data_IF_808131290863
#
_entry.id   IF_808131290863
#
_cell.length_a   1.000
_cell.length_b   1.000
_cell.length_c   1.000
_cell.angle_alpha   90.00
_cell.angle_beta   90.00
_cell.angle_gamma   90.00
#
_symmetry.space_group_name_H-M   'P 1'
#
loop_
_entity.id
_entity.type
_entity.pdbx_description
1 polymer ?
#
# COMPACT_ATOMS: atom_id res chain seq x y z
N UNK A 1 -0.29 18.11 1.54
CA UNK A 1 0.12 17.47 0.49
C UNK A 1 1.87 18.20 0.51
N UNK A 2 2.77 17.59 0.99
CA UNK A 2 3.80 18.18 0.87
C UNK A 2 5.00 17.83 -0.99
N UNK A 3 4.65 16.78 -1.41
CA UNK A 3 4.86 16.23 -2.55
C UNK A 3 3.75 15.54 -3.27
N UNK A 4 4.05 15.70 -4.39
CA UNK A 4 2.91 14.94 -5.10
C UNK A 4 3.40 14.92 -6.92
N UNK A 5 3.26 13.14 -6.79
CA UNK A 5 3.57 13.03 -8.12
C UNK A 5 2.35 12.81 -9.25
N UNK A 6 1.80 12.88 -9.65
CA UNK A 6 1.02 12.44 -10.82
C UNK A 6 1.38 11.97 -12.25
N UNK A 7 0.72 11.15 -12.82
CA UNK A 7 0.67 10.20 -14.48
C UNK A 7 -0.18 10.37 -14.79
N UNK A 8 -0.26 10.05 -15.84
CA UNK A 8 -1.30 9.79 -16.98
C UNK A 8 -2.41 8.60 -16.87
N UNK A 9 -3.23 8.20 -16.75
CA UNK A 9 -3.67 7.00 -16.13
C UNK A 9 -4.38 5.97 -17.62
N UNK A 10 -4.37 6.14 -18.57
CA UNK A 10 -5.44 6.08 -19.73
C UNK A 10 -4.78 4.81 -20.47
N UNK A 11 -3.29 4.37 -20.38
CA UNK A 11 -2.61 3.89 -20.71
C UNK A 11 -2.79 2.54 -20.00
N UNK A 12 -2.46 2.44 -18.74
CA UNK A 12 -2.88 1.53 -17.58
C UNK A 12 -4.20 1.11 -17.34
N UNK A 13 -5.13 2.08 -17.77
CA UNK A 13 -6.46 1.86 -17.08
C UNK A 13 -6.81 0.77 -18.41
N UNK A 14 -6.66 1.39 -19.56
CA UNK A 14 -7.41 0.85 -20.72
C UNK A 14 -6.26 -1.04 -21.04
N UNK A 15 -5.01 -0.94 -20.72
CA UNK A 15 -4.51 -2.34 -20.88
C UNK A 15 -5.41 -3.12 -19.31
N UNK A 16 -5.97 -2.88 -18.07
CA UNK A 16 -6.27 -3.76 -17.24
C UNK A 16 -7.66 -3.72 -17.65
N UNK A 17 -8.87 -2.89 -18.05
CA UNK A 17 -9.68 -3.16 -19.07
C UNK A 17 -9.82 -4.06 -19.75
N UNK A 18 -8.66 -4.12 -20.70
CA UNK A 18 -8.91 -5.17 -21.83
C UNK A 18 -8.64 -6.43 -20.96
N UNK A 19 -7.68 -6.83 -20.50
CA UNK A 19 -7.86 -7.86 -19.66
C UNK A 19 -8.92 -8.51 -18.36
N UNK A 20 -9.31 -7.45 -17.99
CA UNK A 20 -10.94 -7.50 -16.62
C UNK A 20 -11.53 -6.35 -16.91
N UNK A 21 -11.91 -7.13 -17.91
CA UNK A 21 -13.34 -5.58 -18.09
C UNK A 21 -14.89 -5.80 -17.44
N UNK A 22 -14.56 -6.37 -16.10
CA UNK A 22 -16.08 -6.41 -15.41
C UNK A 22 -15.17 -5.79 -13.83
N UNK A 23 -13.64 -5.53 -13.86
CA UNK A 23 -13.02 -5.00 -12.27
C UNK A 23 -13.73 -3.70 -12.24
N UNK A 24 -13.73 -3.31 -10.97
CA UNK A 24 -14.02 -1.89 -10.71
C UNK A 24 -12.49 -1.24 -10.69
N UNK A 25 -12.65 0.19 -11.25
CA UNK A 25 -11.50 0.95 -11.62
C UNK A 25 -11.39 2.17 -10.43
N UNK A 26 -10.80 2.75 -9.95
CA UNK A 26 -10.51 3.91 -9.12
C UNK A 26 -9.45 4.44 -9.63
N UNK A 27 -9.56 5.98 -10.13
CA UNK A 27 -8.68 7.21 -9.68
C UNK A 27 -8.46 7.77 -8.50
N UNK A 28 -7.33 8.12 -8.51
CA UNK A 28 -7.33 8.79 -7.30
C UNK A 28 -6.29 9.93 -7.75
N UNK A 29 -6.81 11.57 -7.65
CA UNK A 29 -6.40 12.65 -8.23
C UNK A 29 -5.57 13.16 -7.36
N UNK A 30 -4.66 14.70 -7.65
CA UNK A 30 -4.03 15.33 -7.05
C UNK A 30 -4.62 16.18 -5.42
N UNK A 31 -5.71 15.78 -5.41
CA UNK A 31 -6.44 16.89 -5.16
C UNK A 31 -6.95 15.92 -3.62
N UNK A 32 -7.14 14.59 -3.75
CA UNK A 32 -7.20 13.38 -3.12
C UNK A 32 -9.11 13.29 -3.43
N UNK A 33 -9.42 14.02 -4.71
CA UNK A 33 -10.34 13.28 -4.84
C UNK A 33 -10.74 11.84 -5.79
N UNK A 34 -11.85 10.93 -5.56
CA UNK A 34 -11.78 9.61 -6.04
C UNK A 34 -13.00 9.33 -7.04
N UNK A 35 -12.43 8.89 -8.35
CA UNK A 35 -13.28 8.69 -9.34
C UNK A 35 -13.71 7.27 -9.14
N UNK A 36 -14.93 6.56 -9.58
CA UNK A 36 -14.83 5.45 -9.51
C UNK A 36 -15.85 4.89 -10.28
N UNK A 37 -15.57 3.67 -11.35
CA UNK A 37 -16.23 3.27 -12.38
C UNK A 37 -17.46 2.26 -11.55
N UNK A 38 -17.52 2.30 -10.46
CA UNK A 38 -18.61 1.06 -9.88
C UNK A 38 -18.87 1.35 -8.53
N UNK A 39 -19.08 0.71 -7.27
CA UNK A 39 -19.74 0.94 -6.06
C UNK A 39 -18.90 -0.63 -5.66
N UNK A 40 -17.86 0.05 -4.95
CA UNK A 40 -16.83 -0.66 -4.70
C UNK A 40 -17.36 -1.67 -2.86
N UNK A 41 -17.07 -2.78 -3.01
CA UNK A 41 -17.62 -3.45 -1.53
C UNK A 41 -17.40 -2.72 -0.34
N UNK A 42 -18.40 -2.71 0.43
CA UNK A 42 -18.40 -1.77 1.77
C UNK A 42 -16.84 -2.40 2.93
N UNK A 43 -16.69 -1.41 2.85
CA UNK A 43 -15.06 -1.05 3.83
C UNK A 43 -14.07 -1.78 3.41
N UNK A 44 -14.29 -1.53 1.81
CA UNK A 44 -12.82 -1.68 0.88
C UNK A 44 -12.01 -0.50 0.79
N UNK A 45 -12.60 0.44 0.73
CA UNK A 45 -12.64 1.99 0.78
C UNK A 45 -12.47 2.79 1.98
N UNK A 46 -11.67 3.32 2.33
CA UNK A 46 -11.83 4.42 3.66
C UNK A 46 -13.19 5.64 3.04
N UNK A 47 -14.04 5.34 4.05
CA UNK A 47 -14.42 6.76 4.24
C UNK A 47 -14.02 7.58 3.73
N UNK A 48 -14.46 8.33 2.27
CA UNK A 48 -14.12 9.41 1.65
C UNK A 48 -15.17 10.70 1.51
N UNK A 49 -14.45 11.78 2.06
CA UNK A 49 -15.64 12.99 1.67
C UNK A 49 -16.03 13.24 0.30
N UNK A 50 -15.44 12.48 -0.78
CA UNK A 50 -14.97 12.56 -1.83
C UNK A 50 -14.84 11.17 -3.06
N UNK A 51 -15.68 10.51 -3.40
CA UNK A 51 -15.97 9.41 -3.86
C UNK A 51 -17.03 9.73 -5.17
N UNK A 52 -16.96 10.26 -6.60
CA UNK A 52 -17.52 10.00 -7.64
C UNK A 52 -17.91 8.66 -8.57
N UNK A 53 -18.87 8.35 -8.79
CA UNK A 53 -18.94 7.24 -9.72
C UNK A 53 -19.42 8.23 -11.20
N UNK A 54 -18.67 6.92 -11.76
CA UNK A 54 -18.45 7.97 -13.36
C UNK A 54 -18.67 6.58 -14.12
N UNK A 55 -18.65 6.71 -15.26
CA UNK A 55 -18.33 5.95 -16.99
C UNK A 55 -16.88 5.60 -16.83
N UNK A 56 -16.41 4.61 -17.42
CA UNK A 56 -14.93 4.45 -17.56
C UNK A 56 -14.24 5.28 -18.40
N UNK A 57 -14.42 5.76 -19.49
CA UNK A 57 -14.34 6.27 -20.11
C UNK A 57 -13.72 7.96 -19.36
N UNK A 58 -14.48 7.89 -18.53
CA UNK A 58 -14.68 9.58 -18.01
C UNK A 58 -13.11 9.38 -17.20
N UNK A 59 -12.53 7.99 -16.53
CA UNK A 59 -11.68 7.62 -15.63
C UNK A 59 -10.20 8.14 -16.20
N UNK A 60 -10.13 7.81 -17.49
CA UNK A 60 -9.18 8.20 -18.71
C UNK A 60 -8.65 9.22 -19.22
N UNK A 61 -10.00 10.26 -18.22
CA UNK A 61 -9.30 11.48 -18.54
C UNK A 61 -8.65 12.47 -17.37
N UNK A 62 -9.01 11.67 -16.45
CA UNK A 62 -8.35 12.14 -15.03
C UNK A 62 -6.66 12.29 -15.07
N UNK A 63 -6.13 13.02 -13.95
CA UNK A 63 -4.74 12.91 -13.64
C UNK A 63 -4.60 12.30 -12.71
N UNK A 64 -4.06 10.85 -12.23
CA UNK A 64 -3.66 9.98 -11.17
C UNK A 64 -2.73 10.07 -10.32
N UNK A 65 -2.60 9.94 -8.88
CA UNK A 65 -1.45 9.84 -8.24
C UNK A 65 -1.54 7.86 -7.89
N UNK A 66 -2.68 7.59 -7.89
CA UNK A 66 -3.13 6.27 -7.64
C UNK A 66 -4.27 6.03 -8.22
N UNK A 67 -3.99 4.73 -9.08
CA UNK A 67 -5.10 3.43 -9.72
C UNK A 67 -5.22 2.84 -8.93
N UNK A 68 -6.55 2.28 -8.58
CA UNK A 68 -7.06 0.73 -7.88
C UNK A 68 -7.83 0.10 -9.34
N UNK A 69 -7.61 -1.50 -9.42
CA UNK A 69 -8.58 -2.26 -9.91
C UNK A 69 -8.45 -2.88 -8.69
N UNK A 70 -9.95 -3.52 -8.58
CA UNK A 70 -10.64 -4.59 -7.77
C UNK A 70 -11.39 -5.60 -8.72
N UNK A 71 -11.00 -6.88 -8.66
CA UNK A 71 -11.74 -8.10 -9.36
C UNK A 71 -12.55 -8.36 -8.24
N UNK A 72 -13.99 -8.15 -8.23
CA UNK A 72 -14.78 -8.71 -6.90
C UNK A 72 -15.18 -10.21 -7.24
N UNK A 73 -15.22 -10.98 -8.80
CA UNK A 73 -16.25 -12.22 -8.57
C UNK A 73 -15.14 -13.48 -9.09
N UNK A 74 -13.61 -12.83 -9.13
CA UNK A 74 -12.65 -13.46 -9.89
C UNK A 74 -11.90 -14.45 -8.64
N UNK A 75 -10.98 -15.51 -9.02
CA UNK A 75 -10.45 -16.48 -8.09
C UNK A 75 -9.08 -15.39 -7.97
N UNK A 76 -8.26 -15.77 -6.90
CA UNK A 76 -6.76 -15.25 -6.64
C UNK A 76 -5.98 -15.50 -7.84
N UNK A 77 -5.90 -16.90 -7.89
CA UNK A 77 -4.78 -17.15 -9.05
C UNK A 77 -5.40 -16.50 -10.65
N UNK A 78 -6.64 -16.49 -11.15
CA UNK A 78 -6.68 -15.77 -12.06
C UNK A 78 -6.37 -14.00 -12.72
N UNK A 79 -6.59 -14.14 -11.24
CA UNK A 79 -6.29 -12.05 -11.09
C UNK A 79 -4.90 -11.80 -11.11
N UNK A 80 -4.04 -13.06 -10.71
CA UNK A 80 -2.59 -12.54 -10.28
C UNK A 80 -1.99 -12.95 -11.98
N UNK A 81 -2.66 -14.02 -12.81
CA UNK A 81 -2.26 -14.50 -13.99
C UNK A 81 -2.55 -13.38 -15.09
N UNK A 82 -3.97 -12.91 -14.42
CA UNK A 82 -4.11 -11.63 -15.71
C UNK A 82 -3.37 -10.38 -15.19
N UNK A 83 -2.50 -9.97 -13.75
CA UNK A 83 -2.12 -8.82 -13.49
C UNK A 83 -0.97 -9.30 -14.19
N UNK A 84 -0.09 -10.48 -14.78
CA UNK A 84 1.13 -10.71 -15.14
C UNK A 84 1.25 -10.44 -16.71
N UNK A 85 -0.03 -10.48 -17.00
CA UNK A 85 0.25 -10.37 -18.79
C UNK A 85 0.01 -8.42 -19.35
N UNK A 86 -0.58 -7.82 -18.16
CA UNK A 86 -0.64 -6.35 -18.08
C UNK A 86 0.52 -5.69 -18.78
N UNK A 87 2.04 -5.83 -18.73
CA UNK A 87 3.13 -5.71 -19.53
C UNK A 87 2.60 -4.03 -19.20
N UNK A 88 2.56 -3.21 -17.38
CA UNK A 88 2.61 -2.00 -17.40
C UNK A 88 3.62 -1.87 -17.28
N UNK A 89 3.65 -0.38 -18.19
CA UNK A 89 4.97 0.49 -18.46
C UNK A 89 5.27 2.05 -17.27
N UNK A 90 6.41 2.53 -16.88
CA UNK A 90 6.25 3.48 -16.10
C UNK A 90 5.63 3.60 -14.84
N UNK A 91 5.25 2.91 -14.22
CA UNK A 91 4.43 2.57 -13.01
C UNK A 91 5.05 1.52 -12.27
N UNK A 92 4.51 2.16 -10.81
CA UNK A 92 4.85 0.22 -10.08
C UNK A 92 3.66 0.20 -9.23
N UNK A 93 3.93 -1.00 -9.52
CA UNK A 93 2.30 -1.46 -9.00
C UNK A 93 2.46 -2.86 -7.69
N UNK A 94 1.71 -3.13 -6.88
CA UNK A 94 1.57 -4.28 -5.76
C UNK A 94 0.25 -4.63 -5.74
N UNK A 95 -0.09 -6.26 -5.68
CA UNK A 95 -1.16 -6.87 -5.55
C UNK A 95 -1.38 -7.19 -4.27
N UNK A 96 -2.50 -6.92 -3.53
CA UNK A 96 -3.32 -6.99 -1.94
C UNK A 96 -3.91 -8.04 -2.23
N UNK A 97 -4.62 -8.61 -1.07
CA UNK A 97 -5.07 -9.92 -0.12
C UNK A 97 -6.56 -10.37 -1.44
N UNK A 98 -7.14 -9.11 -1.75
CA UNK A 98 -8.48 -9.25 -2.46
C UNK A 98 -8.54 -9.12 -3.31
N UNK A 99 -8.03 -9.71 -4.36
CA UNK A 99 -7.77 -9.55 -5.84
C UNK A 99 -8.09 -7.91 -6.23
N UNK A 100 -6.96 -7.24 -5.61
CA UNK A 100 -7.00 -5.90 -5.54
C UNK A 100 -5.37 -5.57 -6.12
N UNK A 101 -5.38 -4.37 -7.29
CA UNK A 101 -4.42 -3.88 -7.54
C UNK A 101 -4.14 -2.58 -7.68
N UNK A 102 -2.77 -1.55 -6.61
CA UNK A 102 -2.65 -0.78 -6.42
C UNK A 102 -1.44 -0.51 -7.32
N UNK A 103 -1.55 1.15 -8.52
CA UNK A 103 -1.03 1.34 -9.54
C UNK A 103 -0.42 2.89 -8.91
N UNK A 104 0.94 3.41 -8.80
CA UNK A 104 1.33 4.42 -8.28
C UNK A 104 2.51 5.00 -9.46
N UNK A 105 2.81 5.65 -9.79
CA UNK A 105 3.70 6.92 -10.71
C UNK A 105 5.21 5.92 -10.64
N UNK A 106 5.94 5.36 -11.78
CA UNK A 106 7.41 4.99 -11.72
C UNK A 106 7.60 5.81 -10.70
N UNK A 107 8.40 5.21 -9.92
CA UNK A 107 9.58 5.25 -8.64
C UNK A 107 9.26 5.93 -7.54
N UNK A 108 7.51 5.66 -7.31
CA UNK A 108 7.16 6.09 -6.21
C UNK A 108 6.63 4.79 -5.59
N UNK A 109 7.01 4.69 -4.26
CA UNK A 109 7.26 3.56 -3.14
C UNK A 109 7.14 4.11 -1.83
N UNK A 110 6.85 3.54 -0.48
CA UNK A 110 7.02 3.94 0.81
C UNK A 110 8.60 4.18 0.91
N UNK A 111 9.21 3.19 0.50
CA UNK A 111 10.83 3.88 0.46
C UNK A 111 11.31 5.56 0.16
N UNK A 112 10.47 5.21 -1.45
CA UNK A 112 10.77 6.61 -1.76
C UNK A 112 10.60 8.02 -0.70
N UNK A 113 9.14 7.64 -0.77
CA UNK A 113 8.33 8.70 0.51
C UNK A 113 9.17 8.67 2.27
N UNK A 114 9.55 7.88 2.47
CA UNK A 114 10.62 7.85 3.38
C UNK A 114 11.74 8.64 3.09
N UNK A 115 12.75 8.58 2.42
CA UNK A 115 13.81 8.97 1.95
C UNK A 115 13.83 10.41 1.85
N UNK A 116 12.52 10.71 0.87
CA UNK A 116 11.60 11.93 0.82
C UNK A 116 11.78 13.41 2.27
N UNK A 117 11.01 12.32 3.34
CA UNK A 117 10.21 12.78 4.96
C UNK A 117 11.80 13.28 5.62
N UNK A 118 12.73 12.05 5.28
CA UNK A 118 14.32 11.83 6.19
C UNK A 118 14.82 12.97 5.94
N UNK A 119 15.56 13.34 4.63
CA UNK A 119 15.85 14.38 4.03
C UNK A 119 15.34 15.34 4.79
N UNK A 120 13.99 16.17 4.58
CA UNK A 120 13.71 17.42 4.76
C UNK A 120 13.36 17.72 6.61
N UNK A 121 13.37 16.44 7.32
CA UNK A 121 13.96 16.35 8.66
C UNK A 121 15.09 16.77 9.27
N UNK A 122 15.99 16.00 7.94
CA UNK A 122 17.77 16.23 8.46
C UNK A 122 17.87 14.52 9.58
N UNK A 123 17.39 13.63 9.06
CA UNK A 123 17.29 12.59 9.71
C UNK A 123 18.50 11.30 8.79
N UNK A 124 19.20 11.01 9.89
CA UNK A 124 20.40 10.31 9.56
C UNK A 124 19.95 8.68 8.69
N UNK A 125 20.31 8.20 7.72
CA UNK A 125 19.81 6.84 7.19
C UNK A 125 20.12 5.70 8.37
N UNK A 126 21.21 6.35 8.88
CA UNK A 126 21.49 5.29 9.69
C UNK A 126 20.35 5.28 11.56
N UNK A 127 19.42 5.95 11.58
CA UNK A 127 18.58 6.23 12.07
C UNK A 127 17.63 5.74 11.93
N UNK A 128 17.30 5.44 10.69
CA UNK A 128 15.83 4.23 10.07
C UNK A 128 15.31 3.05 10.60
N UNK A 129 14.13 3.31 10.83
CA UNK A 129 13.49 1.66 11.22
C UNK A 129 12.60 1.99 10.52
N UNK A 130 11.59 0.76 10.31
CA UNK A 130 10.89 0.25 9.22
C UNK A 130 9.94 -1.39 9.80
N UNK A 131 8.86 -1.03 10.07
CA UNK A 131 7.70 -2.06 9.86
C UNK A 131 7.34 -2.53 8.75
N UNK A 132 7.12 -3.57 8.08
CA UNK A 132 6.14 -4.22 6.95
C UNK A 132 5.46 -5.71 7.33
N UNK A 133 4.92 -6.24 6.65
CA UNK A 133 3.80 -7.42 6.26
C UNK A 133 3.73 -8.14 4.72
N UNK A 134 3.88 -6.71 4.14
CA UNK A 134 2.83 -6.90 2.53
C UNK A 134 4.52 -6.96 1.50
N UNK A 135 3.81 -7.30 0.11
CA UNK A 135 5.26 -7.23 -0.74
C UNK A 135 5.21 -5.94 -1.52
N UNK A 136 4.73 -4.82 -0.89
CA UNK A 136 4.21 -3.67 -0.91
C UNK A 136 5.25 -3.00 -0.19
N UNK A 137 5.71 -3.55 0.91
CA UNK A 137 6.98 -2.94 2.11
C UNK A 137 8.23 -3.32 1.31
N UNK A 138 8.68 -4.47 0.31
CA UNK A 138 9.66 -5.03 0.07
C UNK A 138 10.68 -3.43 -0.30
N UNK A 139 10.65 -2.62 -0.91
CA UNK A 139 11.49 -1.81 -1.37
C UNK A 139 11.47 -1.18 0.29
N UNK A 140 10.62 -0.59 1.32
CA UNK A 140 10.77 0.22 2.43
C UNK A 140 11.55 -0.68 3.27
N UNK A 141 11.48 -1.96 3.55
CA UNK A 141 12.19 -2.85 4.31
C UNK A 141 13.96 -2.90 3.64
N UNK A 142 13.74 -2.63 2.60
CA UNK A 142 15.21 -3.12 2.23
C UNK A 142 16.11 -1.65 2.19
N UNK A 143 15.20 -0.29 2.37
CA UNK A 143 15.99 1.16 2.46
C UNK A 143 16.44 1.56 3.74
N UNK A 144 15.39 0.82 4.80
CA UNK A 144 15.73 1.54 5.92
C UNK A 144 16.63 0.44 6.47
N UNK A 145 17.41 1.11 7.97
CA UNK A 145 18.66 0.57 8.31
C UNK A 145 18.26 -0.69 9.25
N UNK A 146 16.90 -0.54 9.93
CA UNK A 146 17.03 -1.69 10.67
C UNK A 146 14.85 -1.97 10.06
N UNK A 147 14.95 -3.29 10.01
CA UNK A 147 13.99 -3.28 9.54
C UNK A 147 13.27 -4.80 10.40
N UNK A 148 11.86 -4.26 10.96
CA UNK A 148 11.19 -5.30 11.27
C UNK A 148 9.71 -6.19 10.04
N UNK A 149 10.37 -7.43 10.02
CA UNK A 149 8.85 -8.12 9.39
C UNK A 149 7.97 -8.84 10.25
N UNK A 150 6.82 -8.87 9.90
CA UNK A 150 5.70 -9.27 10.50
C UNK A 150 5.89 -11.11 10.39
N UNK A 151 5.19 -11.42 11.55
CA UNK A 151 5.85 -13.08 11.37
C UNK A 151 4.54 -13.54 10.56
N UNK A 152 3.48 -13.22 10.09
CA UNK A 152 2.06 -13.74 9.01
C UNK A 152 2.83 -13.46 7.70
N UNK A 153 4.05 -12.44 7.75
CA UNK A 153 4.48 -11.82 6.04
C UNK A 153 4.77 -13.21 5.40
N UNK A 154 5.15 -12.92 4.14
CA UNK A 154 5.28 -13.92 3.09
C UNK A 154 7.33 -14.39 2.88
N UNK A 155 7.26 -15.75 2.97
CA UNK A 155 9.07 -15.56 3.06
C UNK A 155 10.01 -14.99 2.20
N UNK A 156 9.23 -14.35 1.37
CA UNK A 156 9.80 -13.40 0.02
C UNK A 156 10.47 -11.99 0.97
N UNK A 157 9.43 -11.45 1.99
CA UNK A 157 9.14 -10.47 2.24
C UNK A 157 10.83 -10.70 3.69
N UNK A 158 10.57 -11.59 4.27
CA UNK A 158 11.04 -12.04 5.69
C UNK A 158 12.41 -12.19 5.31
N UNK A 159 12.59 -12.80 4.26
CA UNK A 159 14.65 -13.05 3.79
C UNK A 159 15.20 -11.66 3.53
N UNK A 160 14.51 -10.28 3.48
CA UNK A 160 14.87 -8.90 3.66
C UNK A 160 15.24 -8.94 5.07
N UNK A 161 14.51 -8.82 6.01
CA UNK A 161 14.55 -8.68 7.49
C UNK A 161 15.78 -8.54 8.45
N UNK A 162 16.13 -7.55 9.37
CA UNK A 162 16.77 -7.90 10.20
C UNK A 162 16.33 -8.41 11.01
N UNK A 163 15.33 -8.12 11.51
CA UNK A 163 14.37 -9.36 11.95
C UNK A 163 12.94 -9.43 11.72
N UNK A 164 12.63 -10.73 11.90
CA UNK A 164 11.56 -11.38 11.85
C UNK A 164 10.78 -11.48 13.42
N UNK A 165 9.65 -10.66 13.53
CA UNK A 165 8.92 -10.75 14.68
C UNK A 165 7.81 -11.61 15.02
N UNK A 166 7.02 -12.05 16.14
CA UNK A 166 5.54 -12.74 16.29
C UNK A 166 4.76 -11.96 15.18
N UNK A 167 3.54 -12.92 14.92
CA UNK A 167 2.28 -12.40 14.17
C UNK A 167 1.43 -11.04 14.80
N UNK A 168 0.86 -10.50 14.18
CA UNK A 168 0.04 -9.17 14.82
C UNK A 168 -0.76 -9.92 15.77
N UNK A 169 -1.28 -11.31 15.61
CA UNK A 169 -2.23 -11.78 16.67
C UNK A 169 -1.21 -11.56 18.13
N UNK A 170 0.09 -11.75 18.21
CA UNK A 170 0.80 -11.84 19.35
C UNK A 170 1.71 -10.56 19.36
N UNK A 171 0.94 -9.39 18.76
CA UNK A 171 1.64 -8.21 19.57
C UNK A 171 2.58 -7.34 18.81
N UNK A 172 2.92 -8.64 17.36
CA UNK A 172 4.81 -9.24 17.55
C UNK A 172 5.59 -7.55 17.35
N UNK A 173 4.63 -6.45 16.49
CA UNK A 173 5.76 -5.46 16.26
C UNK A 173 5.91 -4.48 17.82
N UNK A 174 4.80 -4.64 19.03
CA UNK A 174 4.89 -3.93 19.63
C UNK A 174 6.05 -4.73 20.42
N UNK A 175 6.07 -5.98 20.21
CA UNK A 175 7.31 -7.26 21.39
C UNK A 175 8.87 -6.15 20.93
N UNK A 176 8.85 -6.68 19.01
CA UNK A 176 10.35 -6.25 18.66
C UNK A 176 10.35 -4.53 18.75
N UNK A 177 9.41 -3.80 19.02
CA UNK A 177 9.63 -2.35 19.47
C UNK A 177 10.64 -1.83 20.94
N UNK A 178 9.88 -2.93 21.48
CA UNK A 178 10.30 -2.42 23.28
C UNK A 178 12.08 -3.63 22.81
N UNK A 179 12.23 -4.69 22.68
CA UNK A 179 13.78 -5.09 22.67
C UNK A 179 14.36 -3.88 21.53
N UNK A 180 14.21 -3.51 20.46
CA UNK A 180 14.87 -2.62 19.96
C UNK A 180 15.21 -1.39 20.79
N UNK A 181 14.54 -0.89 21.43
CA UNK A 181 14.41 0.50 22.33
C UNK A 181 15.04 0.15 23.54
N UNK A 182 14.93 -1.21 24.17
CA UNK A 182 15.23 -1.49 25.16
C UNK A 182 14.36 -1.10 26.68
N UNK A 183 13.20 -0.95 26.16
CA UNK A 183 12.51 -0.61 26.67
C UNK A 183 11.88 -1.46 27.74
N UNK A 184 10.77 -0.86 28.82
CA UNK A 184 10.35 -2.03 30.12
C UNK A 184 9.29 -2.29 29.79
N UNK A 185 9.51 -3.79 29.34
CA UNK A 185 8.47 -5.25 29.10
C UNK A 185 7.06 -5.05 29.82
N UNK A 186 7.34 -4.18 30.73
CA UNK A 186 5.46 -4.01 31.42
C UNK A 186 4.76 -3.19 30.35
N UNK A 187 4.83 -2.45 29.46
CA UNK A 187 4.71 -1.76 28.44
C UNK A 187 3.67 -2.80 27.46
N UNK A 188 4.16 -4.07 27.73
CA UNK A 188 3.36 -5.37 27.08
C UNK A 188 2.09 -5.56 27.98
N UNK A 189 2.27 -5.69 28.78
CA UNK A 189 0.68 -5.77 29.72
C UNK A 189 -0.18 -4.51 30.05
N UNK A 190 -0.31 -3.89 29.29
CA UNK A 190 -1.08 -2.66 29.37
C UNK A 190 -2.38 -3.06 28.44
N UNK A 191 -3.32 -3.47 29.38
CA UNK A 191 -4.46 -3.91 28.98
C UNK A 191 -5.09 -2.68 27.92
N UNK A 192 -5.35 -2.83 26.63
CA UNK A 192 -5.72 -1.56 25.58
C UNK A 192 -6.61 -0.46 26.60
N UNK A 193 -5.94 0.43 27.09
CA UNK A 193 -6.85 1.74 27.04
C UNK A 193 -8.30 2.14 26.32
N UNK A 194 -9.26 1.69 26.52
CA UNK A 194 -10.37 1.34 24.86
C UNK A 194 -10.19 3.33 25.18
N UNK A 195 -9.82 3.53 24.34
CA UNK A 195 -10.26 5.10 23.84
C UNK A 195 -11.35 5.55 24.20
N UNK A 196 -11.86 5.85 25.46
CA UNK A 196 -12.86 6.81 25.61
C UNK A 196 -12.66 8.57 24.96
N UNK A 197 -12.34 8.82 24.37
CA UNK A 197 -12.54 9.86 23.61
C UNK A 197 -13.85 10.31 23.38
N UNK A 198 -14.11 11.65 23.91
CA UNK A 198 -15.43 12.39 23.85
C UNK A 198 -16.18 12.91 22.13
#
# INVERSE_FOLDING_TARGET
>A
LHHVVSFDPRDALERMHEVLPNALFLVEDPDLHRWASGQFPPGELAEADTLDIVDFEELLTKQATRIVMREVNGTAEDFVAAVDKLGLHEVSYSVGWSNWLDIAPDGISKASGLSLVATELGVDHSLTIGAGDGLNDIEMIEWVEYSIVMGQAKDELKVLASVVTDPVDEDGLAVALVDYFDLDESLLDAEGTTDTRP
#
